data_IF_937533357220
#
_entry.id   IF_937533357220
#
_cell.length_a   1.000
_cell.length_b   1.000
_cell.length_c   1.000
_cell.angle_alpha   90.00
_cell.angle_beta   90.00
_cell.angle_gamma   90.00
#
_symmetry.space_group_name_H-M   'P 1'
#
loop_
_entity.id
_entity.type
_entity.pdbx_description
1 polymer ?
#
# COMPACT_ATOMS: atom_id res chain seq x y z
N UNK A 1 -16.15 -5.95 25.59
CA UNK A 1 -15.47 -5.51 23.91
C UNK A 1 -15.49 -4.08 23.91
N UNK A 2 -16.18 -3.33 24.71
CA UNK A 2 -16.05 -1.47 24.25
C UNK A 2 -14.66 -1.77 25.13
N UNK A 3 -13.07 -2.16 24.97
CA UNK A 3 -12.53 -1.38 26.11
C UNK A 3 -12.07 0.31 26.13
N UNK A 4 -11.59 1.12 27.07
CA UNK A 4 -11.19 2.34 26.79
C UNK A 4 -10.30 2.43 25.75
N UNK A 5 -9.23 1.95 25.75
CA UNK A 5 -7.84 1.33 25.15
C UNK A 5 -8.21 1.69 23.28
N UNK A 6 -9.31 0.48 23.23
CA UNK A 6 -9.60 0.66 21.67
C UNK A 6 -10.42 2.37 21.50
N UNK A 7 -11.35 2.59 21.38
CA UNK A 7 -11.76 4.31 21.99
C UNK A 7 -10.94 5.60 21.82
N UNK A 8 -9.68 5.39 22.86
CA UNK A 8 -8.09 5.84 22.84
C UNK A 8 -7.88 6.17 21.35
N UNK A 9 -7.50 4.87 20.83
CA UNK A 9 -6.85 4.80 19.38
C UNK A 9 -7.29 4.66 17.63
N UNK A 10 -8.98 5.24 18.15
CA UNK A 10 -9.80 5.60 16.78
C UNK A 10 -9.72 6.75 17.21
N UNK A 11 -9.75 7.68 18.40
CA UNK A 11 -9.69 9.18 19.08
C UNK A 11 -8.39 9.81 18.30
N UNK A 12 -7.28 9.34 18.66
CA UNK A 12 -5.92 9.80 18.16
C UNK A 12 -5.88 9.51 16.37
N UNK A 13 -6.16 8.21 15.76
CA UNK A 13 -6.71 7.97 14.86
C UNK A 13 -6.99 9.60 14.00
N UNK A 14 -8.40 10.06 14.57
CA UNK A 14 -9.00 10.90 14.05
C UNK A 14 -8.23 12.44 14.50
N UNK A 15 -7.77 12.50 15.16
CA UNK A 15 -6.76 13.73 15.55
C UNK A 15 -5.89 13.71 14.28
N UNK A 16 -5.40 12.80 14.04
CA UNK A 16 -3.93 12.44 12.94
C UNK A 16 -4.52 12.69 11.67
N UNK A 17 -5.85 13.06 11.22
CA UNK A 17 -6.12 12.14 9.95
C UNK A 17 -5.77 12.47 9.01
N UNK A 18 -5.06 13.55 8.88
CA UNK A 18 -4.51 14.14 7.31
C UNK A 18 -3.16 13.52 7.52
N UNK A 19 -2.19 12.72 8.53
CA UNK A 19 -1.36 11.91 8.45
C UNK A 19 -1.33 11.13 7.84
N UNK A 20 -2.33 10.58 8.94
CA UNK A 20 -2.69 9.08 8.15
C UNK A 20 -3.10 8.55 6.83
N UNK A 21 -4.04 9.51 6.44
CA UNK A 21 -4.43 9.91 5.06
C UNK A 21 -3.57 9.49 4.35
N UNK A 22 -2.27 10.43 4.70
CA UNK A 22 -1.41 10.47 3.63
C UNK A 22 -0.26 9.05 3.50
N UNK A 23 -0.18 8.51 4.72
CA UNK A 23 0.50 7.06 4.93
C UNK A 23 -0.35 6.14 4.21
N UNK A 24 -2.09 6.12 4.74
CA UNK A 24 -1.90 5.11 3.67
C UNK A 24 -2.23 4.77 1.96
N UNK A 25 -2.34 6.65 1.54
CA UNK A 25 -1.83 6.54 0.31
C UNK A 25 -0.74 6.10 -0.38
N UNK A 26 0.53 6.20 0.54
CA UNK A 26 1.47 6.17 0.13
C UNK A 26 1.92 4.30 -0.10
N UNK A 27 1.44 3.61 1.30
CA UNK A 27 1.42 2.27 1.28
C UNK A 27 0.17 1.86 -0.17
N UNK A 28 -0.26 2.36 -0.52
CA UNK A 28 -1.36 1.82 -1.68
C UNK A 28 -0.52 2.25 -2.99
N UNK A 29 0.22 3.18 -3.09
CA UNK A 29 0.92 3.57 -4.26
C UNK A 29 1.88 2.30 -4.52
N UNK A 30 2.34 2.26 -3.58
CA UNK A 30 3.45 1.48 -3.36
C UNK A 30 3.73 -0.56 -3.51
N UNK A 31 2.41 -0.25 -3.07
CA UNK A 31 1.97 -2.20 -2.95
C UNK A 31 1.74 -2.50 -4.19
N UNK A 32 0.62 -1.46 -4.97
CA UNK A 32 0.61 -1.62 -6.33
C UNK A 32 1.35 -1.98 -7.40
N UNK A 33 2.61 -1.65 -6.95
CA UNK A 33 3.52 -1.02 -7.81
C UNK A 33 4.38 -2.68 -8.42
N UNK A 34 4.41 -3.51 -7.76
CA UNK A 34 4.71 -4.98 -7.83
C UNK A 34 3.07 -5.42 -8.77
N UNK A 35 2.21 -5.12 -8.77
CA UNK A 35 0.88 -5.71 -9.51
C UNK A 35 1.13 -5.51 -10.96
N UNK A 36 1.71 -4.40 -10.94
CA UNK A 36 1.64 -3.22 -12.12
C UNK A 36 3.19 -3.93 -12.91
N UNK A 37 4.10 -4.04 -12.36
CA UNK A 37 5.43 -4.52 -12.68
C UNK A 37 5.52 -6.10 -13.08
N UNK A 38 4.52 -6.64 -12.25
CA UNK A 38 4.55 -8.31 -12.45
C UNK A 38 3.74 -8.62 -13.77
N UNK A 39 2.32 -7.75 -14.17
CA UNK A 39 1.81 -7.69 -15.17
C UNK A 39 2.39 -7.99 -16.91
N UNK A 40 1.51 -8.76 -17.35
CA UNK A 40 1.45 -9.44 -19.07
C UNK A 40 2.06 -7.62 -20.20
N UNK A 41 0.86 -7.14 -19.84
CA UNK A 41 0.82 -5.67 -20.30
C UNK A 41 2.33 -5.15 -19.56
N UNK A 42 2.66 -4.74 -18.69
CA UNK A 42 4.36 -4.28 -18.20
C UNK A 42 5.23 -4.67 -18.92
N UNK A 43 5.03 -6.37 -19.15
CA UNK A 43 5.97 -7.16 -19.38
C UNK A 43 6.29 -6.70 -20.60
N UNK A 44 5.71 -6.56 -21.95
CA UNK A 44 5.69 -5.96 -23.05
C UNK A 44 6.94 -4.49 -23.36
N UNK A 45 6.60 -4.10 -22.53
CA UNK A 45 7.80 -3.29 -22.22
C UNK A 45 9.44 -3.37 -22.10
N UNK A 46 9.69 -4.87 -21.46
CA UNK A 46 10.77 -5.28 -21.52
C UNK A 46 10.75 -6.90 -21.53
N UNK A 47 10.75 -7.31 -23.40
CA UNK A 47 10.65 -8.36 -24.01
C UNK A 47 11.35 -9.42 -23.61
N UNK A 48 12.95 -9.00 -23.50
CA UNK A 48 14.00 -9.88 -23.06
C UNK A 48 14.46 -9.87 -21.63
N UNK A 49 13.28 -8.90 -20.61
CA UNK A 49 12.98 -9.20 -18.95
C UNK A 49 14.53 -8.79 -18.33
N UNK A 50 15.40 -7.52 -19.10
CA UNK A 50 16.83 -6.79 -18.86
C UNK A 50 16.03 -6.56 -17.08
N UNK A 51 15.05 -6.28 -16.56
CA UNK A 51 14.96 -5.65 -15.12
C UNK A 51 14.72 -4.15 -15.73
N UNK A 52 15.15 -3.17 -16.76
CA UNK A 52 15.32 -2.02 -17.27
C UNK A 52 14.10 -1.75 -18.61
N UNK A 53 13.71 -0.63 -18.38
CA UNK A 53 12.91 -0.27 -18.97
C UNK A 53 13.11 1.87 -19.50
N UNK A 54 12.57 2.52 -20.23
CA UNK A 54 13.06 4.03 -20.28
C UNK A 54 11.82 4.18 -19.54
N UNK A 55 12.11 5.70 -19.10
CA UNK A 55 11.58 6.41 -17.96
C UNK A 55 9.83 6.51 -19.00
N UNK A 56 9.78 7.01 -19.98
CA UNK A 56 8.51 7.37 -20.83
C UNK A 56 7.62 5.80 -21.11
N UNK A 57 8.46 5.09 -21.14
CA UNK A 57 7.70 3.51 -21.32
C UNK A 57 7.27 3.14 -20.02
N UNK A 58 7.69 3.50 -18.75
CA UNK A 58 7.11 3.10 -17.41
C UNK A 58 6.30 4.28 -17.29
N UNK A 59 6.21 5.84 -17.77
CA UNK A 59 4.82 6.66 -17.85
C UNK A 59 4.16 5.81 -18.53
N UNK A 60 3.90 5.34 -19.70
CA UNK A 60 3.06 4.63 -20.57
C UNK A 60 2.18 3.75 -19.74
N UNK A 61 2.71 2.65 -19.56
CA UNK A 61 2.73 1.71 -18.74
C UNK A 61 1.66 2.04 -17.54
N UNK A 62 2.34 2.61 -16.54
CA UNK A 62 0.97 3.84 -15.87
C UNK A 62 -0.30 3.84 -15.98
N UNK A 63 -0.04 4.49 -17.06
CA UNK A 63 -1.28 5.41 -17.34
C UNK A 63 -2.07 4.16 -18.09
N UNK A 64 -1.68 3.16 -18.75
CA UNK A 64 -2.57 2.34 -19.36
C UNK A 64 -3.12 1.08 -18.41
N UNK A 65 -2.59 1.41 -17.23
CA UNK A 65 -2.93 0.39 -16.11
C UNK A 65 -4.08 0.92 -15.39
N UNK A 66 -4.30 2.25 -15.70
CA UNK A 66 -5.60 3.08 -14.51
C UNK A 66 -6.16 2.68 -13.49
N UNK A 67 -4.29 2.82 -12.45
CA UNK A 67 -4.74 1.83 -11.10
C UNK A 67 -4.14 3.19 -10.46
N UNK A 68 -3.84 4.42 -10.86
CA UNK A 68 -3.12 4.97 -10.40
C UNK A 68 -3.99 6.63 -11.46
N UNK A 69 -3.94 7.44 -9.96
CA UNK A 69 -4.29 9.09 -10.27
C UNK A 69 -2.89 9.88 -11.40
N UNK A 70 -3.32 11.02 -12.16
CA UNK A 70 -2.20 11.72 -12.28
C UNK A 70 -0.96 12.03 -11.64
N UNK A 71 -1.38 12.81 -10.57
CA UNK A 71 -0.74 13.33 -9.44
C UNK A 71 0.06 12.24 -8.53
N UNK A 72 -0.42 10.42 -8.31
CA UNK A 72 0.38 9.84 -8.34
C UNK A 72 1.41 9.00 -9.10
N UNK A 73 1.20 9.05 -10.63
CA UNK A 73 1.91 8.66 -11.68
C UNK A 73 3.17 9.70 -11.22
N UNK A 74 2.67 11.40 -11.13
CA UNK A 74 3.89 11.99 -11.28
C UNK A 74 4.83 12.06 -10.12
N UNK A 75 4.17 11.56 -9.25
CA UNK A 75 4.84 11.26 -7.84
C UNK A 75 6.06 9.79 -8.57
N UNK A 76 5.58 8.89 -8.65
CA UNK A 76 6.36 7.71 -8.53
C UNK A 76 7.68 7.96 -9.43
N UNK A 77 6.53 9.04 -10.65
CA UNK A 77 8.13 9.40 -12.10
C UNK A 77 9.49 9.97 -11.30
N UNK A 78 9.03 10.94 -10.48
CA UNK A 78 9.50 12.13 -9.64
C UNK A 78 10.44 11.22 -8.31
N UNK A 79 10.26 10.13 -7.83
CA UNK A 79 11.30 8.81 -7.21
C UNK A 79 11.64 8.16 -8.11
N UNK A 80 11.73 8.00 -9.16
CA UNK A 80 12.64 7.08 -10.29
C UNK A 80 13.67 7.52 -10.90
N UNK A 81 14.62 7.25 -10.48
CA UNK A 81 15.89 7.91 -10.76
C UNK A 81 16.76 7.21 -12.06
N UNK A 82 16.67 7.56 -13.21
CA UNK A 82 17.03 7.10 -14.55
C UNK A 82 18.46 6.88 -14.36
N UNK A 83 19.06 6.17 -15.33
CA UNK A 83 20.33 6.50 -15.57
C UNK A 83 21.55 7.44 -16.54
N UNK A 84 22.24 7.18 -17.16
CA UNK A 84 21.97 8.41 -18.20
C UNK A 84 21.95 8.23 -19.62
N UNK A 85 21.27 6.91 -19.67
CA UNK A 85 20.58 6.52 -20.97
C UNK A 85 19.00 6.61 -20.75
N UNK A 86 18.23 7.19 -19.50
CA UNK A 86 17.32 8.14 -19.56
C UNK A 86 16.34 6.40 -19.11
N UNK A 87 17.26 5.09 -19.00
CA UNK A 87 16.68 3.84 -18.24
C UNK A 87 16.34 4.03 -16.57
N UNK A 88 15.10 3.48 -16.18
CA UNK A 88 14.53 3.35 -14.88
C UNK A 88 14.97 1.50 -14.98
N UNK A 89 15.70 1.51 -13.71
CA UNK A 89 15.83 -0.43 -13.28
C UNK A 89 14.21 0.10 -12.45
N UNK A 90 13.36 -0.88 -12.94
CA UNK A 90 11.95 -0.80 -12.40
C UNK A 90 12.26 -1.87 -11.34
N UNK A 91 13.18 -3.11 -11.39
CA UNK A 91 13.30 -3.75 -10.33
C UNK A 91 13.82 -3.59 -8.95
N UNK A 92 14.73 -2.93 -9.14
CA UNK A 92 15.87 -2.23 -7.95
C UNK A 92 14.83 -1.27 -7.58
N UNK A 93 14.09 -0.30 -8.42
CA UNK A 93 13.11 0.36 -8.09
C UNK A 93 11.75 -0.25 -7.19
N UNK A 94 11.22 -1.17 -7.44
CA UNK A 94 10.03 -1.80 -7.02
C UNK A 94 10.99 -2.28 -5.41
N UNK A 95 12.10 -3.27 -5.80
CA UNK A 95 12.59 -3.61 -4.44
C UNK A 95 12.55 -2.50 -3.50
N UNK A 96 13.38 -1.57 -4.00
CA UNK A 96 13.18 -0.25 -2.53
C UNK A 96 12.33 0.18 -2.69
N UNK A 97 11.29 -0.03 -3.02
CA UNK A 97 10.12 1.25 -2.22
C UNK A 97 8.96 -0.03 -2.12
N UNK A 98 8.45 -1.01 -2.43
CA UNK A 98 7.88 -2.09 -2.20
C UNK A 98 7.79 -2.90 -0.72
N UNK A 99 9.46 -3.09 -1.11
CA UNK A 99 9.55 -4.31 0.28
C UNK A 99 9.36 -3.14 1.78
N UNK A 100 9.97 -2.26 1.77
CA UNK A 100 9.78 -1.24 3.35
C UNK A 100 8.11 -1.21 3.65
N UNK A 101 7.40 -0.62 2.07
CA UNK A 101 5.75 -0.62 2.19
C UNK A 101 5.14 -1.64 2.60
N UNK A 102 5.75 -2.95 2.11
CA UNK A 102 4.82 -4.24 2.40
C UNK A 102 5.05 -4.68 4.28
N UNK A 103 6.31 -4.38 4.51
CA UNK A 103 7.00 -4.69 5.95
C UNK A 103 5.95 -3.80 6.73
N UNK A 104 6.08 -2.27 6.47
CA UNK A 104 5.61 -1.33 7.67
C UNK A 104 4.11 -1.57 7.38
N UNK A 105 3.35 -2.06 5.49
CA UNK A 105 1.81 -1.65 5.88
C UNK A 105 1.76 -2.73 6.49
N UNK A 106 2.03 -4.00 6.66
CA UNK A 106 1.79 -5.46 7.30
C UNK A 106 1.02 -5.18 8.78
N UNK A 107 1.69 -4.40 9.41
CA UNK A 107 1.44 -4.00 11.05
C UNK A 107 0.58 -3.15 11.33
N UNK A 108 0.00 -2.04 9.73
CA UNK A 108 -1.16 -0.58 9.96
C UNK A 108 -2.20 -1.86 9.50
N UNK A 109 -2.42 -2.60 8.41
CA UNK A 109 -3.28 -3.81 8.26
C UNK A 109 -3.81 -4.22 9.14
N UNK A 110 -2.75 -5.08 10.07
CA UNK A 110 -3.19 -5.79 11.17
C UNK A 110 -3.91 -4.64 12.48
N UNK A 111 -3.47 -3.74 12.65
CA UNK A 111 -4.13 -2.20 13.67
C UNK A 111 -5.65 -2.06 13.13
N UNK A 112 -5.27 -1.99 11.58
CA UNK A 112 -6.93 -1.61 11.42
C UNK A 112 -7.54 -2.57 11.33
N UNK A 113 -7.35 -3.75 10.96
CA UNK A 113 -8.24 -5.12 11.39
C UNK A 113 -8.64 -5.76 12.87
N UNK A 114 -8.02 -4.97 13.99
CA UNK A 114 -7.97 -5.43 15.12
C UNK A 114 -8.61 -4.75 15.36
N UNK A 115 -9.02 -3.39 15.32
CA UNK A 115 -9.74 -1.96 15.48
C UNK A 115 -10.76 -2.13 15.37
N UNK A 116 -11.15 -2.99 13.86
CA UNK A 116 -12.18 -3.51 13.17
C UNK A 116 -13.85 -4.16 13.89
N UNK A 117 -12.69 -5.01 14.33
CA UNK A 117 -13.16 -6.50 15.21
C UNK A 117 -13.52 -5.85 16.55
N UNK A 118 -12.94 -5.11 17.19
CA UNK A 118 -13.49 -4.80 18.27
C UNK A 118 -14.35 -3.42 18.46
N UNK A 119 -14.10 -2.76 17.73
CA UNK A 119 -15.08 -1.34 17.34
C UNK A 119 -15.70 -1.25 16.12
N UNK A 120 -16.49 -2.29 16.35
CA UNK A 120 -17.46 -2.49 14.43
C UNK A 120 -18.26 -1.85 14.23
N UNK A 121 -19.26 -0.88 14.98
CA UNK A 121 -19.63 0.69 15.06
C UNK A 121 -19.45 1.40 15.05
N UNK A 122 -18.04 2.04 15.28
CA UNK A 122 -17.70 3.40 15.22
C UNK A 122 -17.02 3.87 13.94
N UNK A 123 -18.28 4.89 13.08
CA UNK A 123 -18.12 5.29 12.03
C UNK A 123 -16.72 6.03 11.67
N UNK A 124 -16.61 6.51 12.58
CA UNK A 124 -15.07 7.12 12.27
C UNK A 124 -13.64 6.65 11.78
N UNK A 125 -14.12 5.00 12.56
CA UNK A 125 -13.26 4.20 12.25
C UNK A 125 -13.24 3.75 10.45
N UNK A 126 -14.74 3.69 10.01
CA UNK A 126 -14.62 3.29 8.57
C UNK A 126 -14.33 3.75 7.43
N UNK A 127 -14.46 5.52 7.61
CA UNK A 127 -13.69 5.96 6.82
C UNK A 127 -12.28 6.06 6.88
N UNK A 128 -11.20 5.02 7.37
CA UNK A 128 -9.88 4.99 7.94
C UNK A 128 -9.72 3.19 6.75
N UNK A 129 -10.74 2.50 6.95
CA UNK A 129 -10.93 0.92 6.55
C UNK A 129 -11.72 1.55 5.04
N UNK A 130 -12.38 2.23 4.80
CA UNK A 130 -12.25 2.51 3.21
C UNK A 130 -10.97 2.87 2.39
N UNK A 131 -10.68 4.11 3.45
CA UNK A 131 -9.30 4.36 2.28
C UNK A 131 -7.83 3.44 2.43
N UNK A 132 -7.88 2.68 3.32
CA UNK A 132 -7.36 1.33 3.44
C UNK A 132 -7.50 0.09 2.54
N UNK A 133 -8.55 0.25 1.88
CA UNK A 133 -9.39 -1.04 1.57
C UNK A 133 -8.57 -2.02 0.70
N UNK A 134 -7.60 -1.29 -0.28
CA UNK A 134 -6.76 -1.51 -1.07
C UNK A 134 -5.67 -2.20 -0.36
N UNK A 135 -5.00 -1.56 0.73
CA UNK A 135 -4.03 -1.93 1.32
C UNK A 135 -4.43 -3.54 2.05
N UNK A 136 -5.75 -3.40 2.81
CA UNK A 136 -5.89 -4.54 3.44
C UNK A 136 -6.52 -6.04 2.66
N UNK A 137 -6.56 -5.22 1.54
CA UNK A 137 -7.14 -6.24 0.38
C UNK A 137 -5.44 -7.05 -0.24
N UNK A 138 -4.85 -6.34 -0.36
CA UNK A 138 -3.51 -6.63 -0.32
C UNK A 138 -2.76 -7.70 0.76
N UNK A 139 -2.90 -6.88 2.11
CA UNK A 139 -2.62 -8.37 3.11
C UNK A 139 -3.25 -9.61 3.33
N UNK A 140 -4.60 -9.18 3.00
CA UNK A 140 -5.44 -10.60 3.49
C UNK A 140 -4.78 -11.84 3.05
N UNK A 141 -4.17 -12.24 2.21
CA UNK A 141 -3.88 -13.84 2.22
C UNK A 141 -2.63 -13.80 3.31
N UNK A 142 -2.05 -12.72 3.17
CA UNK A 142 -0.73 -12.96 4.53
C UNK A 142 -1.29 -12.84 6.47
N UNK A 143 -2.59 -12.69 6.40
CA UNK A 143 -3.29 -12.23 7.57
C UNK A 143 -3.27 -13.78 8.38
N UNK A 144 -2.81 -14.33 8.98
CA UNK A 144 -3.20 -15.39 10.00
C UNK A 144 -3.90 -15.24 10.85
N UNK A 145 -5.70 -15.86 11.49
CA UNK A 145 -6.30 -15.13 12.63
C UNK A 145 -6.17 -16.67 13.68
N UNK A 146 -6.31 -17.02 15.05
CA UNK A 146 -6.19 -17.54 16.08
C UNK A 146 -6.72 -17.60 17.15
N UNK A 147 -7.62 -17.98 17.79
CA UNK A 147 -8.01 -17.99 18.83
C UNK A 147 -7.63 -18.65 20.15
N UNK A 148 -7.15 -17.85 21.04
CA UNK A 148 -6.69 -18.82 22.53
C UNK A 148 -7.40 -18.04 23.63
N UNK A 149 -7.76 -18.76 24.70
CA UNK A 149 -8.39 -18.60 25.44
C UNK A 149 -7.26 -18.51 27.05
N UNK A 150 -7.48 -16.82 27.49
CA UNK A 150 -6.20 -16.25 27.96
C UNK A 150 -6.51 -17.04 29.10
N UNK A 151 -5.71 -16.44 30.22
CA UNK A 151 -5.37 -16.99 31.63
C UNK A 151 -6.67 -15.80 32.56
N UNK A 152 -7.40 -15.05 32.02
CA UNK A 152 -8.17 -14.37 32.87
C UNK A 152 -9.53 -14.48 32.43
N UNK A 153 -10.30 -15.53 33.42
CA UNK A 153 -11.35 -16.13 33.33
C UNK A 153 -12.55 -15.41 34.15
#
# INVERSE_FOLDING_TARGET
LTGTIGRQMVDMLVESSNNVEMILKFFDMFLKLKDLTSSDTFKEYDPDGKGVISKRDFHKAMESHKHYTQSETEFLLSCAEPDENELLDYEEFVKRFHEPAKDIGFNVAVLLTNLSEHMPHDSRLQTFLELADSVLKYFQPFLGRIEIMGAAK
#
